data_IF_417656843028
#
_entry.id   IF_417656843028
#
_cell.length_a   1.000
_cell.length_b   1.000
_cell.length_c   1.000
_cell.angle_alpha   90.00
_cell.angle_beta   90.00
_cell.angle_gamma   90.00
#
_symmetry.space_group_name_H-M   'P 1'
#
loop_
_entity.id
_entity.type
_entity.pdbx_description
1 polymer ?
#
# COMPACT_ATOMS: atom_id res chain seq x y z
N UNK A 1 -63.01 4.10 -32.01
CA UNK A 1 -62.18 3.06 -31.72
C UNK A 1 -60.87 3.78 -31.80
N UNK A 2 -60.40 4.80 -32.97
CA UNK A 2 -59.00 5.41 -33.35
C UNK A 2 -58.40 6.16 -32.06
N UNK A 3 -58.68 6.94 -31.18
CA UNK A 3 -58.62 7.50 -30.29
C UNK A 3 -58.27 6.61 -29.27
N UNK A 4 -58.31 5.52 -28.84
CA UNK A 4 -58.26 4.35 -28.02
C UNK A 4 -56.93 3.63 -27.93
N UNK A 5 -56.36 3.54 -29.39
CA UNK A 5 -55.39 2.95 -29.85
C UNK A 5 -54.25 4.27 -29.80
N UNK A 6 -54.62 5.11 -29.66
CA UNK A 6 -53.56 6.14 -29.95
C UNK A 6 -52.81 6.11 -28.43
N UNK A 7 -54.22 6.45 -27.05
CA UNK A 7 -53.74 6.05 -26.04
C UNK A 7 -53.25 5.30 -25.31
N UNK A 8 -52.81 4.41 -25.62
CA UNK A 8 -52.48 2.69 -25.82
C UNK A 8 -50.96 2.84 -26.56
N UNK A 9 -51.03 3.31 -27.44
CA UNK A 9 -49.30 3.38 -28.24
C UNK A 9 -48.31 5.05 -27.29
N UNK A 10 -48.94 5.21 -26.57
CA UNK A 10 -48.14 6.65 -25.96
C UNK A 10 -48.01 6.30 -24.55
N UNK A 11 -49.05 5.00 -23.60
CA UNK A 11 -48.66 4.61 -22.41
C UNK A 11 -47.13 3.47 -22.46
N UNK A 12 -46.94 3.02 -23.81
CA UNK A 12 -45.69 1.75 -24.09
C UNK A 12 -44.56 2.99 -24.60
N UNK A 13 -44.39 3.98 -24.51
CA UNK A 13 -43.34 4.64 -25.04
C UNK A 13 -42.76 5.12 -23.86
N UNK A 14 -43.61 4.96 -22.55
CA UNK A 14 -43.31 5.16 -21.23
C UNK A 14 -42.40 3.98 -20.40
N UNK A 15 -41.98 3.20 -21.13
CA UNK A 15 -40.96 1.57 -20.52
C UNK A 15 -39.72 2.32 -20.06
N UNK A 16 -39.88 2.70 -18.67
CA UNK A 16 -38.78 3.50 -17.98
C UNK A 16 -37.47 2.87 -18.53
N UNK A 17 -36.62 3.13 -19.15
CA UNK A 17 -35.25 2.58 -19.40
C UNK A 17 -34.57 3.21 -17.78
N UNK A 18 -34.43 2.02 -16.63
CA UNK A 18 -33.56 1.87 -15.70
C UNK A 18 -32.47 1.83 -16.64
N UNK A 19 -32.12 2.60 -16.92
CA UNK A 19 -30.47 2.81 -17.06
C UNK A 19 -29.80 1.91 -15.70
N UNK A 20 -29.56 0.72 -16.94
CA UNK A 20 -28.77 -0.12 -15.94
C UNK A 20 -27.69 0.70 -15.31
N UNK A 21 -26.89 1.30 -14.11
CA UNK A 21 -26.37 1.48 -13.58
C UNK A 21 -25.12 1.21 -13.60
N UNK A 22 -23.99 1.91 -14.80
CA UNK A 22 -22.91 1.31 -15.19
C UNK A 22 -22.39 1.18 -13.79
N UNK A 23 -21.95 -0.46 -13.75
CA UNK A 23 -21.29 -1.04 -12.72
C UNK A 23 -19.40 -0.12 -12.86
N UNK A 24 -19.03 0.43 -11.50
CA UNK A 24 -18.21 1.28 -11.66
C UNK A 24 -16.61 0.72 -11.75
N UNK A 25 -15.63 1.77 -11.95
CA UNK A 25 -14.19 1.08 -12.25
C UNK A 25 -13.93 0.81 -10.80
N UNK A 26 -12.69 0.48 -9.56
CA UNK A 26 -12.50 0.02 -8.99
C UNK A 26 -11.11 0.45 -8.95
N UNK A 27 -10.47 1.61 -8.40
CA UNK A 27 -8.89 1.44 -7.98
C UNK A 27 -8.16 1.50 -6.50
N UNK A 28 -7.78 0.51 -6.45
CA UNK A 28 -7.16 0.24 -4.75
C UNK A 28 -5.88 0.93 -4.60
N UNK A 29 -5.50 1.64 -3.70
CA UNK A 29 -3.74 1.70 -3.75
C UNK A 29 -3.94 0.85 -2.54
N UNK A 30 -3.01 0.02 -2.19
CA UNK A 30 -2.55 -0.85 -1.25
C UNK A 30 -1.37 -0.63 -0.88
N UNK A 31 -1.20 0.07 0.39
CA UNK A 31 -0.15 0.47 0.65
C UNK A 31 0.73 -0.42 2.30
N UNK A 32 2.13 -0.68 1.93
CA UNK A 32 2.58 -1.42 2.89
C UNK A 32 2.73 -0.71 4.30
N UNK A 33 2.94 -1.73 5.13
CA UNK A 33 3.68 -0.96 6.67
C UNK A 33 3.20 0.60 7.02
N UNK A 34 1.97 1.37 6.34
CA UNK A 34 1.78 2.35 6.73
C UNK A 34 0.25 2.34 8.01
N UNK A 35 0.98 2.91 9.02
CA UNK A 35 0.17 3.32 10.34
C UNK A 35 -0.76 4.57 9.42
N UNK A 36 -1.74 4.94 10.61
CA UNK A 36 -2.55 5.98 10.54
C UNK A 36 -1.88 7.37 10.73
N UNK A 37 -0.62 7.62 10.72
CA UNK A 37 0.46 9.00 10.68
C UNK A 37 -0.02 9.41 9.06
N UNK A 38 -0.86 10.32 9.23
CA UNK A 38 -1.83 11.22 7.71
C UNK A 38 -2.52 12.19 8.16
N UNK A 39 -2.30 13.47 7.48
CA UNK A 39 -2.59 14.69 8.17
C UNK A 39 -4.88 14.15 8.05
N UNK A 40 -5.20 13.59 7.30
CA UNK A 40 -6.66 13.03 7.54
C UNK A 40 -7.11 12.79 9.11
N UNK A 41 -5.92 11.47 9.93
CA UNK A 41 -5.98 10.95 10.82
C UNK A 41 -5.51 11.91 12.21
N UNK A 42 -4.97 13.23 11.68
CA UNK A 42 -4.65 14.33 12.73
C UNK A 42 -3.46 14.00 13.29
N UNK A 43 -2.10 13.91 12.55
CA UNK A 43 -1.48 13.86 12.62
C UNK A 43 -0.56 15.21 11.91
N UNK A 44 -0.02 15.86 12.61
CA UNK A 44 0.42 17.00 12.97
C UNK A 44 1.74 17.46 11.99
N UNK A 45 2.14 15.98 11.96
CA UNK A 45 3.49 16.05 11.55
C UNK A 45 3.75 15.48 9.74
N UNK A 46 3.18 14.40 9.76
CA UNK A 46 2.43 14.13 8.26
C UNK A 46 2.22 14.95 7.40
N UNK A 47 2.75 15.25 5.68
CA UNK A 47 2.57 15.69 4.84
C UNK A 47 2.12 14.59 3.58
N UNK A 48 0.89 15.36 3.54
CA UNK A 48 0.05 14.12 2.12
C UNK A 48 -1.47 14.85 2.08
N UNK A 49 -0.84 15.22 1.33
CA UNK A 49 -2.11 16.13 1.05
C UNK A 49 -2.78 15.55 -0.17
N UNK A 50 -2.22 14.90 -0.49
CA UNK A 50 -3.17 14.14 -1.92
C UNK A 50 -4.14 12.66 -1.36
N UNK A 51 -3.94 12.08 -0.60
CA UNK A 51 -4.49 11.74 0.79
C UNK A 51 -5.50 12.28 1.35
N UNK A 52 -5.08 13.62 1.67
CA UNK A 52 -6.04 14.34 2.81
C UNK A 52 -6.84 15.06 1.64
N UNK A 53 -6.96 14.95 0.52
CA UNK A 53 -7.96 15.74 -0.46
C UNK A 53 -8.82 14.17 -0.66
N UNK A 54 -8.46 13.37 -1.13
CA UNK A 54 -8.82 11.91 -1.20
C UNK A 54 -10.15 11.44 0.14
N UNK A 55 -9.57 11.46 0.96
CA UNK A 55 -10.32 11.75 2.62
C UNK A 55 -11.40 12.71 2.30
N UNK A 56 -11.38 13.52 2.39
CA UNK A 56 -11.97 15.02 2.59
C UNK A 56 -13.27 14.89 1.32
N UNK A 57 -13.17 13.91 0.41
CA UNK A 57 -14.15 14.16 -0.75
C UNK A 57 -14.91 12.64 -0.53
N UNK A 58 -14.54 11.90 0.46
CA UNK A 58 -14.92 10.44 0.64
C UNK A 58 -15.52 9.72 1.88
N UNK A 59 -15.38 8.42 2.13
CA UNK A 59 -15.91 8.04 3.81
C UNK A 59 -14.40 7.41 4.39
N UNK A 60 -13.69 8.04 5.45
CA UNK A 60 -12.50 7.59 6.18
C UNK A 60 -13.20 6.87 7.48
N UNK A 61 -12.58 6.02 7.23
CA UNK A 61 -12.74 4.37 8.86
C UNK A 61 -11.72 4.67 9.39
N UNK A 62 -12.36 5.41 10.73
CA UNK A 62 -11.49 5.66 12.01
C UNK A 62 -10.95 4.45 12.50
N UNK A 63 -12.23 3.42 12.92
CA UNK A 63 -11.66 1.85 13.09
C UNK A 63 -11.74 1.04 12.72
N UNK A 64 -10.81 1.01 11.19
CA UNK A 64 -10.32 -0.10 10.24
C UNK A 64 -9.08 -0.79 11.03
N UNK A 65 -9.55 -2.73 11.10
CA UNK A 65 -8.99 -3.42 11.92
C UNK A 65 -8.10 -4.31 10.65
N UNK A 66 -7.29 -4.46 11.16
CA UNK A 66 -6.57 -5.79 9.75
C UNK A 66 -6.33 -7.25 10.98
N UNK A 67 -6.47 -8.75 10.42
CA UNK A 67 -7.34 -9.39 10.54
C UNK A 67 -5.42 -10.10 11.14
N UNK A 68 -4.66 -10.05 10.39
CA UNK A 68 -2.87 -9.93 10.83
C UNK A 68 -2.15 -9.10 10.88
N UNK A 69 -1.19 -8.54 11.92
CA UNK A 69 -0.18 -7.53 11.40
C UNK A 69 0.93 -8.00 10.54
N UNK A 70 0.71 -9.04 9.36
CA UNK A 70 1.71 -9.34 9.02
C UNK A 70 1.74 -9.64 7.31
N UNK A 71 2.32 -8.83 6.45
CA UNK A 71 1.71 -8.58 5.21
C UNK A 71 0.86 -9.67 4.45
N UNK A 72 1.59 -10.48 4.14
CA UNK A 72 0.92 -11.88 3.57
C UNK A 72 -0.15 -12.60 3.94
N UNK A 73 -0.46 -13.01 5.51
CA UNK A 73 -1.85 -13.07 5.77
C UNK A 73 -2.99 -12.04 5.50
N UNK A 74 -2.38 -10.77 5.69
CA UNK A 74 -3.71 -9.45 6.02
C UNK A 74 -3.85 -9.43 4.58
N UNK A 75 -3.22 -9.42 3.55
CA UNK A 75 -3.64 -9.27 1.75
C UNK A 75 -3.98 -10.42 1.69
N UNK A 76 -3.93 -11.83 1.93
CA UNK A 76 -4.49 -13.02 1.61
C UNK A 76 -5.90 -12.73 2.14
N UNK A 77 -5.92 -12.35 2.95
CA UNK A 77 -7.44 -12.53 4.07
C UNK A 77 -8.37 -10.89 2.98
N UNK A 78 -7.24 -9.95 2.67
CA UNK A 78 -8.23 -8.57 2.15
C UNK A 78 -8.77 -9.31 0.62
N UNK A 79 -8.12 -9.88 0.05
CA UNK A 79 -7.88 -10.32 -1.59
C UNK A 79 -8.95 -11.68 -1.83
N UNK A 80 -9.39 -12.56 -0.73
CA UNK A 80 -10.60 -13.97 -0.43
C UNK A 80 -11.73 -13.75 0.10
N UNK A 81 -11.71 -12.28 1.21
CA UNK A 81 -12.96 -12.09 2.80
C UNK A 81 -12.37 -13.33 3.81
N UNK A 82 -11.67 -13.78 3.87
CA UNK A 82 -11.47 -14.86 4.31
C UNK A 82 -10.38 -14.86 5.60
N UNK A 83 -10.35 -15.15 6.92
CA UNK A 83 -9.43 -15.13 7.87
C UNK A 83 -8.65 -15.99 7.85
N UNK A 84 -7.46 -15.38 8.23
CA UNK A 84 -6.08 -16.20 8.59
C UNK A 84 -5.94 -17.79 8.92
N UNK A 85 -6.88 -18.02 10.15
CA UNK A 85 -7.34 -19.16 10.71
C UNK A 85 -8.05 -19.93 9.71
N UNK A 86 -8.60 -19.39 8.92
CA UNK A 86 -9.73 -20.47 7.59
C UNK A 86 -8.49 -20.46 6.82
N UNK A 87 -7.84 -19.85 6.23
CA UNK A 87 -6.86 -20.05 5.25
C UNK A 87 -5.66 -20.45 5.89
N UNK A 88 -5.64 -21.30 7.44
CA UNK A 88 -3.88 -21.38 7.82
C UNK A 88 -3.01 -21.39 6.97
N UNK A 89 -2.99 -19.83 6.80
CA UNK A 89 -1.62 -18.86 6.21
C UNK A 89 -1.33 -18.29 7.38
N UNK A 90 0.11 -18.14 7.98
CA UNK A 90 0.67 -16.98 9.21
C UNK A 90 1.40 -16.59 8.46
N UNK A 91 2.29 -17.50 7.39
CA UNK A 91 3.57 -16.84 7.15
C UNK A 91 3.47 -16.01 5.76
N UNK A 92 4.29 -15.26 5.51
CA UNK A 92 4.60 -14.68 4.07
C UNK A 92 4.85 -15.86 3.31
N UNK A 93 5.62 -16.96 3.46
CA UNK A 93 6.02 -17.68 2.58
C UNK A 93 5.35 -19.15 1.92
N UNK A 94 3.76 -18.94 2.35
CA UNK A 94 2.55 -19.82 1.92
C UNK A 94 1.60 -19.31 0.80
N UNK A 95 2.04 -19.74 0.30
CA UNK A 95 0.90 -19.34 -1.71
C UNK A 95 -0.63 -19.96 -2.04
N UNK A 96 -1.22 -18.80 -1.52
CA UNK A 96 -2.70 -19.41 -1.45
C UNK A 96 -3.10 -20.79 -2.37
N UNK A 97 -2.83 -20.53 -2.95
CA UNK A 97 -3.23 -21.53 -3.86
C UNK A 97 -2.67 -22.78 -3.92
N UNK A 98 -1.37 -23.03 -3.33
CA UNK A 98 -0.91 -24.33 -2.12
C UNK A 98 -1.63 -25.36 -1.52
N UNK A 99 -2.55 -24.30 -0.38
CA UNK A 99 -3.30 -24.53 0.57
C UNK A 99 -4.83 -24.43 -0.16
N UNK A 100 -4.85 -23.91 -0.90
CA UNK A 100 -6.63 -23.42 -1.62
C UNK A 100 -6.60 -23.31 -2.28
N UNK A 101 -6.89 -23.92 -3.52
CA UNK A 101 -6.88 -24.00 -4.74
C UNK A 101 -8.62 -23.51 -5.63
N UNK A 102 -9.42 -23.86 -4.37
CA UNK A 102 -10.91 -23.62 -4.67
C UNK A 102 -10.99 -22.73 -4.03
N UNK A 103 -10.73 -21.73 -3.50
CA UNK A 103 -10.60 -20.23 -2.72
C UNK A 103 -11.28 -19.52 -4.02
N UNK A 104 -12.10 -18.82 -4.48
CA UNK A 104 -12.22 -17.59 -5.01
C UNK A 104 -12.06 -16.34 -4.64
N UNK A 105 -10.87 -15.30 -5.13
CA UNK A 105 -10.02 -14.40 -4.46
C UNK A 105 -10.92 -13.45 -5.43
N UNK A 106 -10.83 -12.08 -4.80
CA UNK A 106 -11.82 -10.51 -5.47
C UNK A 106 -11.15 -10.48 -7.13
N UNK A 107 -9.96 -10.73 -7.33
CA UNK A 107 -9.51 -10.74 -8.54
C UNK A 107 -10.19 -11.59 -10.01
N UNK A 108 -10.44 -12.82 -9.49
CA UNK A 108 -11.09 -13.87 -9.93
C UNK A 108 -12.06 -13.93 -10.09
N UNK A 109 -13.48 -12.76 -9.15
CA UNK A 109 -14.71 -12.78 -8.91
C UNK A 109 -14.82 -11.87 -9.88
N UNK A 110 -13.97 -10.46 -10.14
CA UNK A 110 -14.02 -9.10 -10.99
C UNK A 110 -13.94 -10.23 -12.46
N UNK A 111 -12.66 -10.61 -12.67
CA UNK A 111 -12.46 -11.43 -13.95
C UNK A 111 -13.65 -11.89 -14.66
N UNK A 112 -14.62 -12.52 -13.87
CA UNK A 112 -15.53 -13.68 -14.38
C UNK A 112 -16.55 -12.40 -14.88
N UNK A 113 -16.47 -11.39 -13.59
CA UNK A 113 -17.76 -10.77 -14.33
C UNK A 113 -17.31 -9.42 -14.74
N UNK A 114 -16.28 -9.75 -15.99
CA UNK A 114 -16.14 -8.98 -16.88
C UNK A 114 -15.14 -7.87 -17.43
N UNK A 115 -14.40 -7.38 -15.60
CA UNK A 115 -13.38 -6.65 -15.38
C UNK A 115 -12.38 -6.85 -15.93
N UNK A 116 -11.21 -6.15 -16.63
CA UNK A 116 -10.24 -6.22 -16.57
C UNK A 116 -9.33 -6.71 -15.05
N UNK A 117 -9.05 -6.88 -14.89
CA UNK A 117 -7.89 -6.72 -13.48
C UNK A 117 -6.65 -6.98 -13.41
N UNK A 118 -6.26 -6.02 -13.26
CA UNK A 118 -4.96 -5.44 -13.05
C UNK A 118 -4.13 -5.31 -11.93
N UNK A 119 -2.92 -5.85 -11.89
CA UNK A 119 -2.03 -5.58 -10.36
C UNK A 119 -0.59 -5.06 -10.89
N UNK A 120 -0.63 -4.04 -10.19
CA UNK A 120 0.70 -3.53 -10.11
C UNK A 120 1.76 -3.29 -8.90
N UNK A 121 2.46 -3.42 -9.24
CA UNK A 121 3.65 -3.13 -7.57
C UNK A 121 3.44 -4.15 -6.32
N UNK A 122 3.28 -4.33 -5.63
CA UNK A 122 3.40 -5.32 -4.28
C UNK A 122 1.93 -5.29 -3.98
N UNK A 123 0.76 -6.00 -4.50
CA UNK A 123 -0.50 -6.96 -4.38
C UNK A 123 -0.56 -7.87 -3.27
N UNK A 124 -0.15 -9.21 -3.97
CA UNK A 124 0.33 -10.23 -3.04
C UNK A 124 1.87 -9.93 -2.39
N UNK A 125 1.90 -10.95 -1.49
CA UNK A 125 3.28 -10.76 -0.93
C UNK A 125 4.07 -11.76 -2.37
N UNK A 126 5.28 -11.31 -2.56
CA UNK A 126 6.30 -12.17 -3.71
C UNK A 126 6.07 -13.66 -4.37
N UNK A 127 6.57 -14.26 -3.33
CA UNK A 127 6.26 -15.58 -4.02
C UNK A 127 4.56 -16.82 -3.83
N UNK A 128 4.00 -15.54 -3.56
CA UNK A 128 2.32 -15.90 -3.59
C UNK A 128 1.71 -15.61 -4.21
N UNK A 129 2.13 -14.74 -5.19
CA UNK A 129 1.09 -13.82 -6.41
C UNK A 129 0.52 -15.21 -6.97
N UNK A 130 -0.90 -14.78 -7.25
CA UNK A 130 -1.35 -15.85 -8.56
C UNK A 130 -1.63 -14.85 -9.42
N UNK A 131 -0.84 -15.01 -10.56
CA UNK A 131 -0.91 -14.02 -11.37
C UNK A 131 -1.22 -14.76 -12.82
N UNK A 132 -2.03 -15.93 -12.87
CA UNK A 132 -3.48 -16.38 -13.44
C UNK A 132 -4.55 -15.32 -13.18
N UNK A 133 -4.75 -15.09 -11.96
CA UNK A 133 -6.02 -13.72 -11.08
C UNK A 133 -6.01 -12.36 -12.26
N UNK A 134 -4.75 -12.20 -12.66
CA UNK A 134 -4.35 -10.79 -13.40
C UNK A 134 -4.70 -10.97 -14.71
N UNK A 135 -5.66 -10.07 -15.70
CA UNK A 135 -5.08 -9.71 -17.07
C UNK A 135 -3.79 -8.74 -17.51
N UNK A 136 -3.67 -7.99 -16.48
CA UNK A 136 -2.46 -7.17 -16.99
C UNK A 136 -1.70 -7.05 -14.89
N UNK A 137 -0.30 -7.52 -15.41
CA UNK A 137 0.50 -7.80 -13.97
C UNK A 137 1.98 -7.28 -14.44
N UNK A 138 1.97 -6.26 -13.48
CA UNK A 138 3.70 -5.72 -13.24
C UNK A 138 3.89 -5.38 -11.67
N UNK A 139 4.98 -6.62 -11.87
CA UNK A 139 5.69 -6.78 -10.73
C UNK A 139 7.21 -6.66 -10.45
N UNK A 140 7.52 -5.63 -11.65
CA UNK A 140 9.05 -5.84 -11.56
C UNK A 140 10.01 -5.36 -10.46
N UNK A 141 10.63 -5.64 -9.82
CA UNK A 141 11.15 -4.96 -8.32
C UNK A 141 12.51 -4.15 -9.09
N UNK A 142 12.86 -3.51 -8.55
CA UNK A 142 14.46 -2.43 -9.25
C UNK A 142 15.17 -2.86 -7.52
N UNK A 143 16.16 -2.28 -7.97
CA UNK A 143 16.97 -2.06 -6.33
C UNK A 143 16.44 -1.33 -5.61
N UNK A 144 16.47 -1.79 -4.37
CA UNK A 144 15.94 -0.81 -3.49
C UNK A 144 16.79 0.78 -3.39
N UNK A 145 18.21 0.52 -3.88
CA UNK A 145 19.10 1.85 -3.67
C UNK A 145 19.47 1.81 -4.72
N UNK A 146 19.89 3.38 -4.66
CA UNK A 146 20.09 4.58 -5.92
C UNK A 146 21.48 4.51 -5.67
N UNK A 147 21.81 5.24 -4.70
CA UNK A 147 23.00 5.50 -4.17
C UNK A 147 24.19 4.33 -4.22
N UNK A 148 25.30 5.16 -5.34
CA UNK A 148 26.63 3.87 -5.24
C UNK A 148 27.26 3.17 -4.61
N UNK A 149 27.13 3.88 -3.54
CA UNK A 149 27.72 3.28 -1.99
C UNK A 149 26.87 1.96 -1.15
N UNK A 150 25.64 2.66 -1.51
CA UNK A 150 24.73 1.95 -1.22
C UNK A 150 24.74 0.13 -1.51
N UNK A 151 24.68 0.67 -2.95
CA UNK A 151 24.86 -0.63 -3.89
C UNK A 151 26.19 -0.94 -3.95
N UNK A 152 27.28 -1.03 -3.95
CA UNK A 152 28.42 -1.28 -3.76
C UNK A 152 28.36 -2.09 -2.17
N UNK A 153 27.87 -1.28 -1.03
CA UNK A 153 27.89 -1.98 0.01
C UNK A 153 26.68 -3.18 0.24
N UNK A 154 25.60 -3.64 -0.65
CA UNK A 154 24.77 -4.33 -0.75
C UNK A 154 25.01 -5.85 -1.40
N UNK A 155 26.22 -5.70 -2.86
CA UNK A 155 26.82 -6.19 -3.40
C UNK A 155 28.15 -7.26 -2.75
N UNK A 156 28.56 -6.20 -1.84
CA UNK A 156 29.64 -6.99 -0.86
C UNK A 156 29.31 -7.79 0.35
N UNK A 157 27.84 -7.10 0.89
CA UNK A 157 27.29 -7.98 1.81
C UNK A 157 26.49 -9.21 1.03
N UNK A 158 25.78 -9.33 0.10
CA UNK A 158 25.44 -10.53 -0.17
C UNK A 158 26.54 -11.34 -0.48
N UNK A 159 27.73 -10.95 -0.93
CA UNK A 159 28.90 -11.88 -1.36
C UNK A 159 29.44 -12.70 -0.22
N UNK A 160 29.42 -11.69 1.23
CA UNK A 160 30.01 -12.30 2.44
C UNK A 160 29.01 -13.50 2.69
N UNK A 161 27.81 -13.12 2.59
CA UNK A 161 27.14 -14.03 3.13
C UNK A 161 26.60 -14.08 4.35
N UNK A 162 26.91 -13.43 5.20
CA UNK A 162 26.86 -12.97 6.48
C UNK A 162 25.63 -11.78 6.94
N UNK A 163 24.91 -11.92 7.51
CA UNK A 163 24.03 -11.28 8.10
C UNK A 163 24.62 -9.99 8.88
N UNK A 164 23.93 -8.42 8.62
CA UNK A 164 23.15 -8.16 8.22
C UNK A 164 23.17 -8.29 6.74
N UNK A 165 22.28 -9.00 5.94
CA UNK A 165 22.15 -8.98 4.53
C UNK A 165 21.30 -8.01 3.85
N UNK A 166 21.00 -7.04 4.42
CA UNK A 166 19.90 -5.74 4.01
C UNK A 166 21.79 -4.73 4.06
N UNK A 167 20.73 -3.74 3.24
CA UNK A 167 21.15 -2.53 3.22
C UNK A 167 21.45 -1.68 4.25
N UNK A 168 21.32 -0.09 4.26
CA UNK A 168 20.80 0.86 5.30
C UNK A 168 19.53 0.87 5.35
N UNK A 169 19.27 1.10 6.63
CA UNK A 169 17.78 1.28 6.73
C UNK A 169 16.78 2.62 5.77
N UNK A 170 17.53 3.42 5.59
CA UNK A 170 16.96 4.40 4.70
C UNK A 170 18.26 5.35 3.79
N UNK A 171 17.52 5.92 2.82
CA UNK A 171 18.36 6.33 2.08
C UNK A 171 17.85 7.74 1.29
N UNK A 172 18.42 8.79 1.13
CA UNK A 172 18.16 10.19 0.60
C UNK A 172 18.37 10.57 -0.48
N UNK A 173 19.03 9.71 -1.49
CA UNK A 173 19.30 9.90 -2.79
C UNK A 173 18.70 11.35 -3.55
N UNK A 174 19.09 12.38 -4.05
CA UNK A 174 18.89 13.38 -4.69
C UNK A 174 18.67 12.91 -6.16
N UNK A 175 17.60 12.63 -6.24
CA UNK A 175 16.79 12.06 -8.05
C UNK A 175 15.77 12.10 -8.21
N UNK A 176 15.24 11.69 -9.49
CA UNK A 176 13.57 11.36 -9.76
C UNK A 176 12.96 10.70 -8.77
N UNK A 177 11.67 10.91 -8.60
CA UNK A 177 10.57 9.47 -8.43
C UNK A 177 10.95 8.24 -8.85
N UNK A 178 11.05 8.23 -10.02
CA UNK A 178 11.02 6.85 -10.77
C UNK A 178 12.49 5.88 -10.88
N UNK A 179 13.27 6.80 -9.97
CA UNK A 179 14.74 6.29 -9.38
C UNK A 179 14.29 5.05 -8.28
N UNK A 180 13.37 5.39 -7.62
CA UNK A 180 13.04 4.66 -7.18
C UNK A 180 11.29 3.47 -7.29
N UNK A 181 11.11 2.76 -6.61
CA UNK A 181 10.52 1.68 -6.86
C UNK A 181 8.97 2.45 -6.60
N UNK A 182 8.43 2.71 -6.10
CA UNK A 182 6.78 3.31 -6.29
C UNK A 182 6.98 4.34 -7.20
N UNK A 183 8.14 5.15 -7.43
CA UNK A 183 7.12 6.24 -8.71
C UNK A 183 7.74 5.44 -9.76
N UNK A 184 8.45 4.44 -10.23
CA UNK A 184 7.70 3.47 -11.38
C UNK A 184 6.68 2.57 -11.04
N UNK A 185 5.70 2.20 -10.29
CA UNK A 185 4.38 1.49 -9.91
C UNK A 185 3.69 2.73 -10.18
N UNK A 186 4.04 3.96 -10.05
CA UNK A 186 2.65 5.10 -10.37
C UNK A 186 3.11 5.58 -11.98
N UNK A 187 4.31 5.12 -12.46
CA UNK A 187 3.98 5.56 -13.69
C UNK A 187 3.71 4.58 -14.77
N UNK A 188 3.54 3.02 -14.27
CA UNK A 188 3.07 2.48 -14.86
C UNK A 188 1.38 1.87 -14.71
N UNK A 189 1.22 2.56 -13.70
CA UNK A 189 -0.23 2.61 -13.52
C UNK A 189 -1.10 3.53 -14.53
N UNK A 190 -0.66 4.99 -14.27
CA UNK A 190 -0.76 6.16 -15.31
C UNK A 190 -0.76 5.21 -16.65
N UNK A 191 0.40 4.79 -17.24
CA UNK A 191 -0.07 4.06 -18.77
C UNK A 191 -0.79 3.19 -18.99
N UNK A 192 -0.69 2.23 -17.73
CA UNK A 192 -1.93 1.08 -17.73
C UNK A 192 -3.50 2.15 -18.11
N UNK A 193 -3.73 2.97 -17.06
CA UNK A 193 -4.81 3.31 -16.93
C UNK A 193 -5.38 4.32 -18.50
N UNK A 194 -4.17 4.96 -18.98
CA UNK A 194 -4.55 5.03 -20.57
C UNK A 194 -4.58 4.37 -21.59
N UNK A 195 -4.43 2.70 -21.31
CA UNK A 195 -4.90 1.94 -22.45
C UNK A 195 -5.98 1.30 -22.06
N UNK A 196 -6.15 1.35 -21.14
CA UNK A 196 -7.92 0.36 -20.37
C UNK A 196 -9.30 1.30 -20.31
N UNK A 197 -8.72 3.37 -20.81
CA UNK A 197 -9.60 3.51 -20.47
C UNK A 197 -11.16 3.53 -20.74
N UNK A 198 -11.34 3.23 -21.76
CA UNK A 198 -12.29 2.25 -22.24
C UNK A 198 -12.91 1.29 -22.15
N UNK A 199 -12.07 0.53 -20.88
CA UNK A 199 -12.08 -1.22 -20.55
C UNK A 199 -13.06 -0.86 -18.56
N UNK A 200 -13.79 -1.71 -18.59
CA UNK A 200 -13.99 -1.80 -16.88
C UNK A 200 -13.27 -2.68 -16.26
N UNK A 201 -12.58 -1.92 -15.42
CA UNK A 201 -11.22 -2.49 -14.76
C UNK A 201 -11.61 -2.49 -13.39
N UNK A 202 -10.79 -3.59 -12.37
CA UNK A 202 -10.48 -3.56 -10.82
C UNK A 202 -8.54 -3.78 -11.24
N UNK A 203 -8.27 -2.13 -10.57
CA UNK A 203 -7.12 -1.86 -10.66
C UNK A 203 -6.47 -1.83 -9.35
N UNK A 204 -5.47 -2.57 -8.48
CA UNK A 204 -4.55 -2.18 -7.55
C UNK A 204 -3.36 -1.88 -7.53
N UNK A 205 -2.79 -1.12 -7.18
CA UNK A 205 -1.61 0.05 -7.27
C UNK A 205 -0.62 -0.37 -5.97
N UNK A 206 0.19 -1.45 -5.82
CA UNK A 206 0.14 -1.33 -4.86
C UNK A 206 1.82 -1.25 -4.66
N UNK A 207 2.05 0.03 -3.48
CA UNK A 207 2.74 0.84 -2.93
C UNK A 207 3.67 -0.01 -1.70
N UNK A 208 4.95 -0.14 -1.64
CA UNK A 208 5.97 -0.36 -1.10
C UNK A 208 6.45 0.40 0.03
N UNK A 209 6.11 2.05 -0.12
CA UNK A 209 6.38 2.76 1.19
C UNK A 209 5.21 2.75 1.70
N UNK A 210 5.30 3.05 2.77
CA UNK A 210 6.08 3.53 4.13
C UNK A 210 7.37 2.19 4.25
N UNK A 211 7.11 0.77 3.72
CA UNK A 211 8.27 -0.42 4.42
C UNK A 211 9.34 0.18 4.24
N UNK A 212 10.11 -0.60 5.52
CA UNK A 212 11.58 -0.84 5.09
C UNK A 212 12.39 -1.25 3.84
N UNK A 213 13.74 -0.85 3.16
CA UNK A 213 14.48 0.96 3.78
C UNK A 213 13.60 1.76 3.16
N UNK A 214 13.44 3.04 4.22
CA UNK A 214 12.85 4.42 4.09
C UNK A 214 13.55 5.31 3.32
N UNK A 215 13.70 4.63 2.20
CA UNK A 215 13.76 4.90 0.62
C UNK A 215 13.01 6.37 0.04
N UNK A 216 13.58 7.54 0.09
CA UNK A 216 12.51 8.66 -0.81
C UNK A 216 13.79 9.46 -1.37
N UNK A 217 13.29 9.99 -2.66
CA UNK A 217 14.02 11.08 -3.17
C UNK A 217 14.27 12.29 -2.05
N UNK A 218 15.45 12.89 -2.38
CA UNK A 218 15.99 13.73 -0.91
C UNK A 218 14.59 15.08 -1.03
N UNK A 219 14.37 15.67 -2.18
CA UNK A 219 13.52 16.67 -1.73
C UNK A 219 12.24 16.13 -0.93
N UNK A 220 11.59 14.98 -0.50
CA UNK A 220 10.76 14.53 0.47
C UNK A 220 11.37 14.35 1.51
N UNK A 221 12.46 14.08 2.08
CA UNK A 221 13.25 14.13 3.14
C UNK A 221 13.51 15.83 3.54
N UNK A 222 13.92 16.61 2.69
CA UNK A 222 13.82 18.13 3.12
C UNK A 222 12.68 18.75 3.39
N UNK A 223 11.32 17.90 3.00
CA UNK A 223 10.38 18.40 4.16
C UNK A 223 10.23 18.91 5.15
N UNK A 224 11.34 17.97 5.94
CA UNK A 224 11.41 18.18 7.50
C UNK A 224 12.08 18.25 8.19
N UNK A 225 12.87 18.74 9.31
CA UNK A 225 13.49 18.70 9.59
C UNK A 225 13.56 17.72 10.66
N UNK A 226 14.86 16.75 10.85
CA UNK A 226 15.02 15.93 12.02
C UNK A 226 14.67 15.95 13.26
N UNK A 227 15.07 17.28 13.70
CA UNK A 227 15.01 17.51 15.46
C UNK A 227 13.61 17.82 15.94
N UNK A 228 12.32 18.13 14.84
CA UNK A 228 11.19 18.68 14.98
C UNK A 228 10.84 17.45 15.43
N UNK A 229 10.95 15.67 14.74
CA UNK A 229 10.07 14.99 15.73
C UNK A 229 10.47 14.28 17.05
N UNK A 230 9.38 14.69 17.88
CA UNK A 230 9.06 14.19 19.47
C UNK A 230 9.41 12.54 19.02
N UNK A 231 10.29 12.09 19.94
CA UNK A 231 10.63 10.58 20.37
C UNK A 231 9.59 9.81 21.09
N UNK A 232 8.70 8.87 20.67
CA UNK A 232 7.25 8.32 21.38
C UNK A 232 8.19 7.91 22.65
N UNK A 233 7.32 7.65 23.63
CA UNK A 233 7.69 7.37 25.50
C UNK A 233 7.98 5.41 24.67
N UNK A 234 9.13 5.54 25.45
CA UNK A 234 9.36 4.10 25.59
C UNK A 234 9.17 3.55 26.75
N UNK A 235 8.14 3.80 27.75
CA UNK A 235 7.81 3.40 29.01
C UNK A 235 6.52 2.64 28.18
N UNK A 236 6.79 0.95 29.19
CA UNK A 236 5.42 0.61 28.78
C UNK A 236 4.51 0.60 30.02
N UNK A 237 3.03 0.92 29.70
CA UNK A 237 1.92 0.22 30.50
C UNK A 237 2.64 -0.36 31.40
N UNK A 238 2.07 0.07 32.84
CA UNK A 238 1.91 -1.08 34.10
C UNK A 238 0.60 -2.14 33.85
N UNK A 239 1.22 -3.50 34.03
CA UNK A 239 0.29 -4.43 33.42
C UNK A 239 0.01 -4.73 32.09
N UNK A 240 0.81 -4.02 30.85
CA UNK A 240 1.05 -4.89 29.57
C UNK A 240 1.49 -5.96 29.72
N UNK A 241 0.05 -7.03 29.04
CA UNK A 241 1.29 -8.36 28.66
C UNK A 241 2.39 -8.53 27.44
N UNK A 242 2.68 -9.41 28.15
CA UNK A 242 3.92 -9.68 27.77
C UNK A 242 4.37 -9.63 26.11
N UNK A 243 3.13 -10.62 25.42
CA UNK A 243 3.22 -10.89 23.98
C UNK A 243 2.10 -9.87 22.77
N UNK A 244 1.85 -8.45 23.93
CA UNK A 244 1.75 -7.19 23.14
C UNK A 244 2.66 -6.41 22.32
N UNK A 245 4.09 -6.67 22.79
CA UNK A 245 4.82 -6.31 21.78
C UNK A 245 5.31 -7.57 21.12
N UNK A 246 5.87 -7.74 20.13
CA UNK A 246 6.83 -8.63 19.44
C UNK A 246 8.17 -8.23 19.27
N UNK A 247 8.66 -8.97 19.50
CA UNK A 247 10.27 -9.05 19.51
C UNK A 247 10.83 -9.06 17.95
N UNK A 248 10.06 -8.47 17.22
CA UNK A 248 10.49 -8.52 15.98
C UNK A 248 11.59 -7.63 15.46
N UNK A 249 12.98 -8.63 15.09
CA UNK A 249 14.02 -7.70 14.79
C UNK A 249 14.25 -7.11 13.29
N UNK A 250 13.01 -6.99 12.48
CA UNK A 250 13.22 -6.97 10.53
C UNK A 250 14.61 -5.31 11.13
N UNK A 251 14.26 -4.72 12.03
CA UNK A 251 15.03 -3.49 11.74
C UNK A 251 16.27 -3.96 11.56
N UNK A 252 16.72 -4.52 12.67
CA UNK A 252 17.98 -4.81 13.38
C UNK A 252 18.53 -5.74 12.14
N UNK A 253 17.88 -5.67 11.73
CA UNK A 253 18.93 -7.09 10.15
C UNK A 253 19.16 -5.74 8.93
N UNK A 254 19.19 -4.56 9.53
CA UNK A 254 19.56 -3.61 8.24
C UNK A 254 20.69 -3.12 8.75
N UNK A 255 21.92 -2.64 7.56
CA UNK A 255 23.31 -2.30 8.22
C UNK A 255 23.09 -1.15 9.10
N UNK A 256 23.96 -0.55 9.74
CA UNK A 256 24.52 0.03 10.55
C UNK A 256 23.59 0.57 11.87
N UNK A 257 22.13 -0.30 11.52
CA UNK A 257 21.48 -0.76 13.02
C UNK A 257 22.15 -0.91 14.62
N UNK A 258 21.68 0.12 15.45
CA UNK A 258 22.31 -0.52 16.69
C UNK A 258 21.40 -1.52 17.19
N UNK A 259 22.13 -3.08 17.78
CA UNK A 259 22.04 -3.77 18.62
C UNK A 259 21.18 -3.66 19.89
N UNK A 260 21.21 -2.77 20.42
CA UNK A 260 20.83 -2.29 21.70
C UNK A 260 19.13 -1.94 21.37
N UNK A 261 18.76 -2.29 22.47
CA UNK A 261 17.23 -1.62 23.06
C UNK A 261 17.21 -1.27 23.93
N UNK A 262 16.53 0.11 24.43
CA UNK A 262 15.64 0.78 23.07
C UNK A 262 17.45 1.64 21.99
N UNK A 263 16.89 1.95 20.76
CA UNK A 263 17.97 2.69 19.89
C UNK A 263 18.21 3.91 20.82
N UNK A 264 18.90 4.68 20.74
CA UNK A 264 19.09 5.89 21.14
C UNK A 264 18.14 6.70 19.86
N UNK A 265 18.58 8.03 20.62
CA UNK A 265 17.50 9.32 20.37
C UNK A 265 18.13 9.93 19.02
N UNK A 266 19.16 9.87 18.57
CA UNK A 266 19.86 10.50 17.06
C UNK A 266 19.42 9.43 15.87
N UNK A 267 19.42 7.78 16.33
CA UNK A 267 19.21 7.01 15.30
C UNK A 267 17.72 7.08 15.48
N UNK A 268 16.86 6.76 16.33
CA UNK A 268 15.21 7.24 16.42
C UNK A 268 14.51 8.25 15.95
N UNK A 269 15.25 9.52 16.08
CA UNK A 269 14.51 11.11 15.19
C UNK A 269 14.83 10.49 13.28
N UNK A 270 16.12 10.08 12.75
CA UNK A 270 16.58 9.58 11.82
C UNK A 270 15.57 8.75 11.18
N UNK A 271 15.13 7.63 12.01
CA UNK A 271 14.17 6.67 11.31
C UNK A 271 12.91 7.26 11.20
N UNK A 272 12.46 7.81 12.66
CA UNK A 272 11.31 8.95 12.18
C UNK A 272 10.79 9.42 11.14
N UNK A 273 12.23 10.18 11.07
CA UNK A 273 12.35 11.21 9.58
C UNK A 273 12.50 10.85 7.70
N UNK A 274 12.95 9.33 8.26
CA UNK A 274 13.22 8.70 7.38
C UNK A 274 11.74 7.75 6.86
N UNK A 275 10.93 7.92 7.69
CA UNK A 275 9.40 7.26 7.69
C UNK A 275 8.31 8.22 6.98
N UNK A 276 8.59 9.45 7.62
CA UNK A 276 7.55 10.47 6.59
C UNK A 276 7.91 11.16 5.64
N UNK A 277 9.09 10.84 5.08
CA UNK A 277 9.71 11.20 4.35
C UNK A 277 9.02 10.09 3.26
N UNK A 278 9.08 8.59 3.39
CA UNK A 278 8.48 8.04 2.75
C UNK A 278 7.06 7.80 2.27
N UNK A 279 6.32 8.40 3.62
CA UNK A 279 4.93 8.72 3.70
C UNK A 279 4.70 9.12 2.59
N UNK A 280 5.41 10.72 2.79
CA UNK A 280 5.29 12.11 1.77
C UNK A 280 5.60 11.60 0.01
N UNK A 281 6.61 10.85 -0.15
CA UNK A 281 6.44 10.36 -1.25
C UNK A 281 5.95 9.58 -1.78
N UNK A 282 5.10 8.52 -0.81
CA UNK A 282 3.95 7.77 -1.28
C UNK A 282 3.26 8.62 -1.75
N UNK A 283 2.39 9.44 -0.76
CA UNK A 283 1.66 10.32 -1.27
C UNK A 283 1.50 10.92 -2.80
N UNK A 284 2.93 11.46 -2.69
CA UNK A 284 2.70 12.43 -4.27
C UNK A 284 2.55 11.03 -5.26
N UNK A 285 3.00 10.23 -5.13
CA UNK A 285 2.53 9.14 -6.22
C UNK A 285 1.25 8.56 -6.15
N UNK A 286 0.44 8.71 -4.76
CA UNK A 286 -1.09 8.54 -5.10
C UNK A 286 -1.83 9.27 -5.67
N UNK A 287 -1.27 11.00 -5.57
CA UNK A 287 -1.52 12.28 -6.20
C UNK A 287 -1.56 11.85 -8.19
N UNK A 288 -0.45 11.61 -8.44
CA UNK A 288 -0.03 11.69 -9.85
C UNK A 288 -0.81 10.27 -10.16
N UNK A 289 -1.54 9.53 -9.62
CA UNK A 289 -2.31 8.57 -10.34
C UNK A 289 -3.85 9.07 -10.46
N UNK A 290 -4.21 9.36 -8.87
CA UNK A 290 -5.76 10.15 -9.16
C UNK A 290 -5.98 11.22 -9.88
N UNK A 291 -4.69 12.49 -10.76
CA UNK A 291 -4.59 13.06 -10.90
C UNK A 291 -4.66 12.89 -12.92
N UNK A 292 -4.06 11.47 -13.22
CA UNK A 292 -4.70 10.78 -14.18
C UNK A 292 -5.87 10.50 -14.63
N UNK A 293 -6.45 9.60 -13.33
CA UNK A 293 -7.86 9.77 -13.38
C UNK A 293 -9.07 10.20 -13.96
N UNK A 294 -8.65 11.95 -13.49
CA UNK A 294 -9.48 12.97 -13.76
C UNK A 294 -9.11 12.76 -14.90
N UNK A 295 -8.02 13.76 -15.37
CA UNK A 295 -7.53 13.77 -16.39
C UNK A 295 -8.42 13.55 -18.13
N UNK A 296 -8.62 11.75 -17.40
CA UNK A 296 -9.16 11.06 -18.54
C UNK A 296 -10.73 11.06 -18.35
N UNK A 297 -10.99 11.67 -17.29
CA UNK A 297 -12.65 11.68 -16.86
C UNK A 297 -13.50 10.51 -16.69
N UNK A 298 -12.15 9.14 -16.04
CA UNK A 298 -12.40 8.58 -15.07
C UNK A 298 -13.08 8.95 -13.68
N UNK A 299 -12.98 9.53 -13.20
CA UNK A 299 -13.20 9.49 -11.49
C UNK A 299 -14.38 9.93 -11.18
N UNK A 300 -15.39 10.13 -11.93
CA UNK A 300 -16.76 9.96 -12.10
C UNK A 300 -17.21 8.76 -11.60
N UNK A 301 -16.82 7.82 -12.56
CA UNK A 301 -17.21 6.41 -12.58
C UNK A 301 -16.02 5.25 -12.06
N UNK A 302 -15.41 5.77 -10.90
CA UNK A 302 -14.36 4.91 -10.50
C UNK A 302 -14.39 4.95 -8.77
N UNK A 303 -14.79 3.70 -8.15
CA UNK A 303 -14.56 3.73 -7.09
C UNK A 303 -13.15 3.98 -6.75
N UNK A 304 -12.38 4.90 -5.92
CA UNK A 304 -11.08 4.94 -5.40
C UNK A 304 -11.20 4.42 -4.31
N UNK A 305 -9.97 3.13 -3.45
CA UNK A 305 -9.92 3.09 -2.23
C UNK A 305 -8.37 3.20 -1.82
N UNK A 306 -8.34 3.70 -0.71
CA UNK A 306 -6.71 4.04 -0.42
C UNK A 306 -6.65 2.64 1.34
N UNK A 307 -6.16 2.17 1.40
CA UNK A 307 -6.04 1.51 2.20
C UNK A 307 -4.17 0.86 3.04
N UNK A 308 -4.03 0.26 3.75
CA UNK A 308 -2.95 -0.17 4.08
C UNK A 308 -2.98 -1.89 4.44
N UNK A 309 -2.34 -2.69 4.17
CA UNK A 309 -2.22 -3.90 5.08
C UNK A 309 -1.65 -3.94 6.21
N UNK A 310 -1.45 -3.37 6.80
CA UNK A 310 -1.13 -3.59 8.50
C UNK A 310 -0.36 -1.92 9.14
N UNK A 311 -0.79 -1.90 10.25
CA UNK A 311 0.10 -0.70 11.18
C UNK A 311 1.58 -0.76 11.09
N UNK A 312 2.20 -0.19 11.57
CA UNK A 312 3.54 0.14 11.81
C UNK A 312 3.99 0.33 12.83
N UNK A 313 5.37 0.40 14.24
CA UNK A 313 5.42 1.06 14.67
C UNK A 313 6.64 1.74 14.92
N UNK A 314 7.12 3.41 15.04
CA UNK A 314 7.99 4.18 15.15
C UNK A 314 8.82 4.54 16.25
N UNK A 315 9.14 3.28 17.14
CA UNK A 315 9.47 4.07 18.78
C UNK A 315 8.58 3.65 19.65
N UNK A 316 7.30 3.67 19.70
CA UNK A 316 6.73 3.09 21.00
C UNK A 316 6.90 2.21 21.77
N UNK A 317 7.40 2.61 23.18
CA UNK A 317 7.70 1.09 24.18
C UNK A 317 8.89 0.91 23.46
N UNK A 318 9.70 1.23 22.84
CA UNK A 318 11.06 1.05 22.48
C UNK A 318 10.99 0.31 21.13
N UNK A 319 9.50 -0.06 20.80
CA UNK A 319 9.33 -1.31 19.61
C UNK A 319 9.72 -0.47 18.33
N UNK A 320 9.79 -1.54 17.59
CA UNK A 320 9.87 -1.07 16.14
C UNK A 320 9.31 -2.18 15.18
N UNK A 321 8.46 -1.68 13.67
CA UNK A 321 7.87 -2.45 12.56
C UNK A 321 6.22 -2.85 13.31
N UNK A 322 6.12 -4.33 12.88
CA UNK A 322 4.83 -4.77 12.62
C UNK A 322 4.84 -6.42 13.84
N UNK A 323 3.66 -6.99 13.65
CA UNK A 323 3.83 -8.12 14.48
C UNK A 323 3.44 -8.28 15.65
N UNK A 324 2.92 -7.01 16.71
CA UNK A 324 1.87 -6.63 18.14
C UNK A 324 0.43 -6.46 17.25
N UNK A 325 0.20 -7.11 18.15
CA UNK A 325 -1.63 -7.15 18.50
C UNK A 325 -1.88 -6.13 19.57
#
# INVERSE_FOLDING_TARGET
MYKIIVLLLVTLSFSSTYAQKEKPNVLVFYVDDLRAELGCYGSETAITPNIDKLASEGVQFNKAYVQQAICAPSRMSTLTGLRPETLGIYSIFTPLRKVHKEVVSMPQLFKKNGYKTVSIGKVYHHSTDDKKEWTNYFAKEANSYVKPENIALMKRLKAAGKKPLKGPAFEDANVEDEAYKDGRVSNYAIKTLKEIKDDRFLMFVGLSKPHLPFNAPKKYWDLFDKNDFKIPSREKPEGMYKLALSKWGELKNYHGIPKEDPLNDDITRTLIHGYHAAVSYMDAQVGKVIKTLEELDLRKNTMVIFMSDHGYKIGEYGAWCKHSN
#
